data_IF_862528998530
#
_entry.id   IF_862528998530
#
_cell.length_a   1.000
_cell.length_b   1.000
_cell.length_c   1.000
_cell.angle_alpha   90.00
_cell.angle_beta   90.00
_cell.angle_gamma   90.00
#
_symmetry.space_group_name_H-M   'P 1'
#
loop_
_entity.id
_entity.type
_entity.pdbx_description
1 polymer ?
#
# COMPACT_ATOMS: atom_id res chain seq x y z
N UNK A 1 -0.82 57.24 -16.36
CA UNK A 1 -0.84 55.98 -16.27
C UNK A 1 0.28 55.40 -16.84
N UNK A 2 1.79 54.85 -16.66
CA UNK A 2 2.35 54.29 -17.17
C UNK A 2 1.58 53.03 -18.21
N UNK A 3 2.08 52.84 -19.62
CA UNK A 3 1.46 51.67 -19.89
C UNK A 3 2.40 50.21 -20.15
N UNK A 4 1.53 49.18 -19.99
CA UNK A 4 2.50 48.26 -19.62
C UNK A 4 3.13 47.95 -20.72
N UNK A 5 4.04 47.02 -20.90
CA UNK A 5 4.55 46.29 -22.24
C UNK A 5 3.81 45.29 -22.68
N UNK A 6 3.60 44.92 -23.86
CA UNK A 6 3.03 44.18 -24.48
C UNK A 6 2.63 42.71 -24.14
N UNK A 7 4.49 42.51 -23.60
CA UNK A 7 4.96 40.74 -22.78
C UNK A 7 4.04 41.21 -21.80
N UNK A 8 4.36 41.94 -21.11
CA UNK A 8 3.76 42.03 -19.65
C UNK A 8 2.65 41.83 -19.57
N UNK A 9 1.78 42.36 -20.38
CA UNK A 9 0.08 42.11 -20.41
C UNK A 9 -0.33 41.00 -20.98
N UNK A 10 0.14 39.85 -21.88
CA UNK A 10 0.19 38.82 -22.11
C UNK A 10 0.45 37.50 -20.98
N UNK A 11 1.50 37.55 -20.36
CA UNK A 11 1.85 36.62 -19.42
C UNK A 11 1.30 37.30 -17.90
N UNK A 12 0.66 38.28 -17.92
CA UNK A 12 -0.35 38.81 -16.57
C UNK A 12 -1.71 37.91 -16.98
N UNK A 13 -1.91 37.82 -18.17
CA UNK A 13 -3.44 37.31 -18.81
C UNK A 13 -3.03 35.72 -18.50
N UNK A 14 -2.23 35.33 -19.12
CA UNK A 14 -2.04 33.93 -18.84
C UNK A 14 -1.86 33.34 -17.33
N UNK A 15 -1.14 34.13 -16.37
CA UNK A 15 -1.15 34.09 -15.02
C UNK A 15 -2.66 34.20 -14.57
N UNK A 16 -3.21 35.07 -14.96
CA UNK A 16 -4.67 35.66 -14.28
C UNK A 16 -5.66 34.40 -15.32
N UNK A 17 -5.52 34.15 -16.32
CA UNK A 17 -6.26 32.54 -16.56
C UNK A 17 -5.92 31.19 -16.08
N UNK A 18 -4.63 31.05 -15.61
CA UNK A 18 -4.30 30.05 -15.15
C UNK A 18 -4.18 30.21 -13.37
N UNK A 19 -4.66 30.93 -12.62
CA UNK A 19 -5.50 31.18 -11.63
C UNK A 19 -6.93 31.41 -11.58
N UNK A 20 -7.74 31.43 -12.84
CA UNK A 20 -8.92 31.37 -12.29
C UNK A 20 -9.63 29.94 -12.85
N UNK A 21 -8.35 29.20 -13.53
CA UNK A 21 -8.67 27.32 -13.89
C UNK A 21 -8.29 26.61 -12.64
N UNK A 22 -7.14 27.23 -11.60
CA UNK A 22 -7.13 26.50 -10.43
C UNK A 22 -7.98 26.97 -9.28
N UNK A 23 -8.67 28.05 -9.21
CA UNK A 23 -9.54 28.45 -8.27
C UNK A 23 -10.83 27.68 -8.70
N UNK A 24 -11.63 27.95 -10.22
CA UNK A 24 -12.52 26.41 -10.76
C UNK A 24 -11.78 25.22 -10.42
N UNK A 25 -10.88 24.36 -10.78
CA UNK A 25 -10.15 23.07 -10.45
C UNK A 25 -10.41 23.37 -8.55
N UNK A 26 -10.13 24.18 -7.69
CA UNK A 26 -10.30 23.80 -6.03
C UNK A 26 -11.68 23.72 -5.88
N UNK A 27 -12.45 24.97 -6.63
CA UNK A 27 -14.05 24.63 -5.88
C UNK A 27 -14.94 23.93 -6.76
N UNK A 28 -14.47 23.44 -7.59
CA UNK A 28 -15.38 21.62 -8.51
C UNK A 28 -14.47 20.34 -7.41
N UNK A 29 -13.70 20.64 -6.62
CA UNK A 29 -13.29 19.75 -6.01
C UNK A 29 -12.35 18.73 -6.31
N UNK A 30 -11.55 19.53 -7.10
CA UNK A 30 -10.20 18.56 -7.64
C UNK A 30 -9.37 18.22 -6.52
N UNK A 31 -8.92 19.28 -5.44
CA UNK A 31 -8.12 18.83 -4.35
C UNK A 31 -8.82 17.57 -3.71
N UNK A 32 -10.29 17.47 -3.61
CA UNK A 32 -10.93 16.62 -3.09
C UNK A 32 -10.68 15.20 -3.49
N UNK A 33 -10.86 15.18 -4.84
CA UNK A 33 -11.02 14.28 -6.06
C UNK A 33 -9.52 13.92 -5.81
N UNK A 34 -8.33 14.57 -6.17
CA UNK A 34 -6.99 14.08 -5.89
C UNK A 34 -6.48 13.22 -4.43
N UNK A 35 -7.24 14.00 -3.51
CA UNK A 35 -6.85 13.30 -2.50
C UNK A 35 -7.59 11.57 -1.83
N UNK A 36 -9.01 11.76 -2.75
CA UNK A 36 -9.43 10.26 -2.89
C UNK A 36 -8.81 9.52 -3.44
N UNK A 37 -8.36 9.98 -4.67
CA UNK A 37 -7.62 8.95 -5.69
C UNK A 37 -6.36 8.44 -5.11
N UNK A 38 -5.69 9.03 -4.35
CA UNK A 38 -4.45 8.95 -3.83
C UNK A 38 -4.62 7.98 -2.36
N UNK A 39 -5.65 8.28 -1.51
CA UNK A 39 -6.21 7.65 -0.64
C UNK A 39 -6.35 6.10 -0.95
N UNK A 40 -7.36 5.71 -2.27
CA UNK A 40 -7.29 4.76 -2.54
C UNK A 40 -5.93 4.06 -3.88
N UNK A 41 -5.05 4.74 -3.74
CA UNK A 41 -4.16 4.21 -4.76
C UNK A 41 -3.28 2.89 -3.99
N UNK A 42 -3.73 2.77 -2.81
CA UNK A 42 -2.66 1.41 -1.95
C UNK A 42 -4.25 1.30 -0.61
N UNK A 43 -4.53 -0.28 -1.22
CA UNK A 43 -5.55 -0.75 0.00
C UNK A 43 -4.97 -1.65 0.42
N UNK A 44 -5.51 -1.87 1.99
CA UNK A 44 -5.50 -2.90 2.74
C UNK A 44 -5.90 -4.21 2.23
N UNK A 45 -5.29 -5.45 1.83
CA UNK A 45 -5.86 -6.72 2.05
C UNK A 45 -5.26 -7.54 3.05
N UNK A 46 -6.33 -8.27 3.30
CA UNK A 46 -6.12 -9.14 4.61
C UNK A 46 -6.73 -10.92 4.22
N UNK A 47 -5.21 -11.70 3.74
CA UNK A 47 -5.62 -12.97 3.67
C UNK A 47 -5.27 -13.94 5.04
N UNK A 48 -6.41 -14.99 4.86
CA UNK A 48 -6.50 -15.88 6.26
C UNK A 48 -6.47 -17.01 5.84
N UNK A 49 -5.88 -17.80 6.68
CA UNK A 49 -5.31 -19.22 6.11
C UNK A 49 -5.49 -20.37 7.34
N UNK A 50 -6.09 -21.24 6.48
CA UNK A 50 -6.29 -22.37 8.22
C UNK A 50 -5.60 -23.76 7.78
N UNK A 51 -5.40 -24.50 8.53
CA UNK A 51 -4.38 -25.66 8.58
C UNK A 51 -3.14 -25.57 7.97
N UNK A 52 -2.08 -24.66 8.52
CA UNK A 52 -0.71 -24.19 8.23
C UNK A 52 -0.14 -24.64 8.83
N UNK A 53 0.60 -25.35 8.72
CA UNK A 53 2.13 -26.26 9.57
C UNK A 53 3.61 -25.82 9.33
N UNK A 54 3.93 -24.94 8.19
CA UNK A 54 5.18 -24.36 8.35
C UNK A 54 4.81 -23.59 7.43
N UNK A 55 5.79 -22.13 7.52
CA UNK A 55 5.60 -20.91 6.79
C UNK A 55 6.92 -20.24 6.37
N UNK A 56 7.34 -19.93 4.96
CA UNK A 56 8.37 -19.77 4.47
C UNK A 56 8.71 -18.25 3.99
N UNK A 57 9.57 -17.51 4.58
CA UNK A 57 8.97 -15.86 4.20
C UNK A 57 10.11 -15.65 3.68
N UNK A 58 10.12 -14.96 1.95
CA UNK A 58 11.38 -14.27 1.21
C UNK A 58 11.18 -13.12 0.97
N UNK A 59 10.40 -12.03 2.46
CA UNK A 59 10.24 -10.78 2.18
C UNK A 59 10.51 -10.24 3.52
N UNK A 60 10.74 -9.20 3.66
CA UNK A 60 10.93 -8.25 4.97
C UNK A 60 9.33 -8.28 5.67
N UNK A 61 8.77 -9.18 6.52
CA UNK A 61 7.48 -8.75 7.58
C UNK A 61 7.57 -8.42 8.61
N UNK A 62 6.65 -8.13 9.72
CA UNK A 62 6.37 -8.20 10.98
C UNK A 62 5.24 -9.21 11.24
N UNK A 63 5.94 -10.08 12.36
CA UNK A 63 4.97 -11.03 13.14
C UNK A 63 4.38 -10.34 14.37
N UNK A 64 2.56 -10.69 14.37
CA UNK A 64 1.91 -10.48 15.57
C UNK A 64 1.11 -11.79 15.85
N UNK A 65 0.59 -11.87 17.13
CA UNK A 65 -0.67 -12.50 17.77
C UNK A 65 -1.69 -12.36 17.40
N UNK A 66 -2.18 -13.64 16.82
CA UNK A 66 -3.78 -13.30 16.07
C UNK A 66 -4.44 -13.47 17.03
N UNK A 67 -5.81 -12.14 16.99
CA UNK A 67 -6.63 -12.32 17.90
C UNK A 67 -7.65 -13.37 18.29
N UNK A 68 -7.84 -14.54 17.33
CA UNK A 68 -8.96 -15.28 16.93
C UNK A 68 -8.09 -16.63 16.68
N UNK A 69 -7.17 -16.68 16.97
CA UNK A 69 -6.05 -17.85 16.84
C UNK A 69 -6.12 -18.66 15.11
N UNK A 70 -6.26 -17.91 14.06
CA UNK A 70 -5.85 -17.63 12.82
C UNK A 70 -5.13 -17.36 11.97
N UNK A 71 -4.25 -17.86 11.27
CA UNK A 71 -3.10 -16.92 10.48
C UNK A 71 -4.09 -15.91 9.17
N UNK A 72 -3.53 -14.73 9.71
CA UNK A 72 -3.89 -13.48 8.85
C UNK A 72 -2.48 -12.91 7.95
N UNK A 73 -2.68 -12.72 6.86
CA UNK A 73 -1.87 -11.98 6.47
C UNK A 73 -2.13 -10.41 5.83
N UNK A 74 -1.90 -9.51 6.29
CA UNK A 74 -2.19 -7.98 5.91
C UNK A 74 -0.79 -7.64 4.81
N UNK A 75 -1.50 -7.18 4.08
CA UNK A 75 -0.65 -6.45 3.34
C UNK A 75 -1.32 -5.21 2.07
N UNK A 76 -0.81 -4.22 1.63
CA UNK A 76 -1.17 -3.79 0.34
C UNK A 76 -1.66 -3.90 -0.87
N UNK A 77 -2.60 -3.64 -2.03
CA UNK A 77 -2.50 -4.11 -3.26
C UNK A 77 -2.67 -2.69 -3.71
N UNK A 78 -1.91 -2.40 -4.43
CA UNK A 78 -1.92 -1.19 -5.63
C UNK A 78 -3.27 -1.44 -6.48
N UNK A 79 -4.60 -0.23 -6.13
CA UNK A 79 -5.75 -1.13 -6.73
C UNK A 79 -5.22 -0.13 -8.27
N UNK A 80 -4.81 0.89 -8.64
CA UNK A 80 -4.93 1.02 -10.00
C UNK A 80 -3.96 0.32 -10.98
N UNK A 81 -3.04 -0.67 -10.20
CA UNK A 81 -2.28 -1.48 -11.32
C UNK A 81 -2.80 -2.98 -11.37
N UNK A 82 -3.94 -3.03 -10.49
CA UNK A 82 -4.53 -4.50 -10.15
C UNK A 82 -2.97 -5.31 -9.59
N UNK A 83 -1.86 -4.91 -8.74
CA UNK A 83 -1.34 -5.41 -8.90
C UNK A 83 -1.10 -5.90 -6.97
N UNK A 84 -0.86 -6.67 -6.21
CA UNK A 84 -0.60 -7.37 -5.22
C UNK A 84 0.84 -7.18 -4.97
N UNK A 85 1.23 -6.39 -3.57
CA UNK A 85 2.57 -6.20 -3.42
C UNK A 85 3.29 -7.45 -3.35
N UNK A 86 2.29 -8.19 -2.52
CA UNK A 86 2.65 -9.67 -1.69
C UNK A 86 2.10 -10.67 -2.91
N UNK A 87 2.87 -11.69 -2.77
CA UNK A 87 2.44 -13.27 -3.24
C UNK A 87 2.24 -13.98 -2.38
N UNK A 88 1.29 -14.99 -2.11
CA UNK A 88 1.16 -15.69 -1.19
C UNK A 88 0.71 -16.85 -1.64
N UNK A 89 1.12 -18.15 -1.67
CA UNK A 89 0.73 -19.67 -1.68
C UNK A 89 0.44 -20.60 -0.88
N UNK A 90 -0.63 -21.35 -0.74
CA UNK A 90 -0.20 -22.26 0.19
C UNK A 90 -0.35 -23.37 -0.88
N UNK A 91 0.70 -24.59 -0.05
CA UNK A 91 0.76 -25.96 -0.31
C UNK A 91 1.16 -26.96 0.34
N UNK A 92 0.23 -27.98 -0.02
CA UNK A 92 0.54 -28.72 1.20
C UNK A 92 0.61 -28.63 2.88
N UNK A 93 0.17 -27.54 3.28
CA UNK A 93 0.03 -27.08 4.80
C UNK A 93 1.19 -26.06 5.19
N UNK A 94 2.21 -25.91 3.86
CA UNK A 94 3.36 -24.58 3.90
C UNK A 94 2.29 -23.10 3.21
N UNK A 95 2.72 -22.29 4.46
CA UNK A 95 2.79 -20.96 3.62
C UNK A 95 3.75 -20.56 2.77
N UNK A 96 3.88 -19.77 1.95
CA UNK A 96 4.89 -19.08 1.13
C UNK A 96 4.68 -18.04 0.87
N UNK A 97 5.57 -17.22 1.16
CA UNK A 97 4.95 -15.60 1.09
C UNK A 97 6.63 -14.92 0.95
N UNK A 98 6.09 -14.26 -0.36
CA UNK A 98 7.49 -13.78 -1.05
C UNK A 98 6.94 -12.22 -1.87
N UNK A 99 7.83 -11.34 -2.12
CA UNK A 99 7.76 -10.18 -2.74
C UNK A 99 6.80 -10.70 -4.36
N UNK A 100 6.20 -9.85 -4.37
CA UNK A 100 5.35 -10.27 -6.04
C UNK A 100 5.87 -8.85 -6.67
N UNK A 101 6.22 -7.68 -6.35
CA UNK A 101 6.81 -6.42 -6.59
C UNK A 101 8.24 -6.62 -6.49
N UNK A 102 9.01 -6.80 -7.49
CA UNK A 102 10.48 -6.92 -7.36
C UNK A 102 11.08 -4.86 -8.39
N UNK A 103 10.35 -4.45 -8.68
CA UNK A 103 10.34 -3.29 -9.13
C UNK A 103 10.51 -2.02 -8.41
N UNK A 104 11.33 -1.12 -8.70
CA UNK A 104 10.81 0.58 -8.37
C UNK A 104 9.09 1.08 -8.92
N UNK A 105 8.49 1.33 -7.83
CA UNK A 105 7.47 1.78 -8.46
C UNK A 105 7.57 2.46 -9.50
N UNK A 106 6.98 2.55 -10.70
CA UNK A 106 7.40 3.73 -12.01
C UNK A 106 6.22 4.12 -11.85
N UNK A 107 6.53 5.66 -12.11
CA UNK A 107 5.41 6.50 -11.98
C UNK A 107 5.15 6.63 -13.57
N UNK A 108 4.28 6.42 -13.90
CA UNK A 108 4.19 6.22 -15.69
C UNK A 108 2.99 7.85 -16.15
N UNK A 109 2.37 8.23 -14.56
CA UNK A 109 1.30 9.49 -15.34
C UNK A 109 1.79 10.52 -14.53
N UNK A 110 1.52 11.94 -15.41
CA UNK A 110 1.99 13.42 -15.08
C UNK A 110 1.74 13.56 -13.84
N UNK A 111 0.82 12.89 -13.29
CA UNK A 111 0.15 13.37 -11.98
C UNK A 111 0.27 13.01 -10.99
N UNK A 112 1.01 11.30 -11.06
CA UNK A 112 1.69 10.88 -9.59
C UNK A 112 2.41 10.98 -9.39
N UNK A 113 3.60 12.19 -9.20
CA UNK A 113 4.46 12.47 -8.07
C UNK A 113 3.31 13.65 -7.54
N UNK A 114 2.35 13.91 -7.91
CA UNK A 114 1.93 15.18 -7.21
C UNK A 114 0.95 14.19 -6.24
N UNK A 115 -0.01 12.93 -6.31
CA UNK A 115 -0.47 12.47 -6.13
C UNK A 115 0.56 11.70 -4.43
N UNK A 116 1.23 11.33 -4.91
CA UNK A 116 2.20 10.78 -3.86
C UNK A 116 2.75 12.08 -2.85
N UNK A 117 2.85 13.33 -3.41
CA UNK A 117 3.06 14.09 -2.27
C UNK A 117 2.10 14.47 -1.67
N UNK A 118 0.66 14.78 -1.97
CA UNK A 118 -1.05 14.77 -1.28
C UNK A 118 -0.92 13.68 -0.65
N UNK A 119 -0.04 12.05 -0.64
CA UNK A 119 -0.52 10.95 -0.41
C UNK A 119 0.52 10.77 0.78
N UNK A 120 0.32 11.98 2.04
CA UNK A 120 1.02 11.32 3.77
C UNK A 120 1.27 10.14 3.93
N UNK A 121 0.62 9.08 3.23
CA UNK A 121 0.96 7.52 3.39
C UNK A 121 2.53 7.54 2.58
N UNK A 122 3.39 7.61 3.17
CA UNK A 122 4.71 6.70 2.40
C UNK A 122 4.97 5.16 2.25
N UNK A 123 3.83 4.82 0.81
CA UNK A 123 3.77 3.82 0.83
C UNK A 123 4.98 2.80 0.57
N UNK A 124 6.58 3.37 0.35
CA UNK A 124 7.60 2.73 0.45
C UNK A 124 7.72 2.22 1.59
N UNK A 125 6.83 2.67 2.51
CA UNK A 125 7.31 1.99 4.47
C UNK A 125 6.28 1.17 5.06
N UNK A 126 5.12 0.60 3.91
CA UNK A 126 4.39 -0.71 4.71
C UNK A 126 5.09 -1.72 4.68
N UNK A 127 5.73 -2.48 5.86
CA UNK A 127 5.78 -3.49 5.90
C UNK A 127 4.58 -4.44 6.69
N UNK A 128 4.38 -5.36 5.34
CA UNK A 128 3.33 -6.27 5.61
C UNK A 128 3.19 -7.44 7.21
N UNK A 129 2.03 -7.24 7.37
CA UNK A 129 2.18 -8.05 8.71
C UNK A 129 1.32 -9.32 8.40
N UNK A 130 2.24 -10.84 9.59
CA UNK A 130 1.71 -11.85 9.59
C UNK A 130 0.84 -12.06 10.64
N UNK A 131 -0.06 -11.89 11.20
CA UNK A 131 -0.74 -12.66 12.07
C UNK A 131 -0.64 -14.13 12.41
N UNK A 132 -0.38 -14.55 13.74
CA UNK A 132 0.02 -15.99 14.02
C UNK A 132 -0.39 -16.35 15.12
N UNK A 133 -1.41 -17.39 15.03
CA UNK A 133 -1.97 -18.10 16.27
C UNK A 133 -1.88 -17.68 17.72
N UNK A 134 -1.95 -17.52 18.42
CA UNK A 134 -1.21 -17.04 20.32
C UNK A 134 -1.12 -18.59 20.62
N UNK A 135 -0.30 -18.97 20.51
CA UNK A 135 0.37 -20.09 21.65
C UNK A 135 -0.57 -19.98 22.60
N UNK A 136 -1.66 -20.64 23.38
CA UNK A 136 -2.09 -20.96 24.62
C UNK A 136 -0.94 -21.34 25.31
N UNK A 137 -0.31 -21.22 25.95
CA UNK A 137 0.45 -21.82 27.54
C UNK A 137 -0.14 -22.91 27.86
N UNK A 138 -0.91 -23.70 27.43
CA UNK A 138 -1.56 -24.67 28.03
C UNK A 138 -1.46 -25.92 27.57
N UNK A 139 -0.23 -26.66 28.76
CA UNK A 139 0.09 -27.82 28.87
C UNK A 139 -0.47 -29.04 28.11
N UNK A 140 -1.24 -29.10 27.34
CA UNK A 140 -1.73 -30.04 26.23
C UNK A 140 -1.96 -30.00 24.90
N UNK A 141 -1.19 -29.23 24.50
CA UNK A 141 -1.05 -29.18 22.57
C UNK A 141 0.76 -29.77 22.21
N UNK A 142 1.38 -30.51 23.22
CA UNK A 142 2.95 -30.70 22.48
C UNK A 142 2.33 -31.69 21.35
N UNK A 143 1.62 -32.42 20.55
CA UNK A 143 1.77 -33.06 19.57
C UNK A 143 1.94 -32.48 18.47
N UNK A 144 1.31 -30.98 18.47
CA UNK A 144 0.55 -31.10 16.46
C UNK A 144 2.04 -29.45 16.01
N UNK A 145 2.40 -28.88 17.57
CA UNK A 145 3.03 -27.66 16.94
C UNK A 145 4.58 -27.77 16.66
N UNK A 146 5.76 -28.72 17.70
CA UNK A 146 6.01 -29.04 17.59
C UNK A 146 7.24 -28.76 16.10
N UNK A 147 6.92 -28.74 15.00
CA UNK A 147 7.62 -29.01 14.01
C UNK A 147 7.43 -27.54 13.00
N UNK A 148 6.39 -26.68 13.53
CA UNK A 148 6.25 -25.22 13.04
C UNK A 148 7.42 -24.88 12.99
N UNK A 149 8.71 -24.44 12.22
CA UNK A 149 9.67 -23.54 11.56
C UNK A 149 9.49 -22.87 10.69
N UNK A 150 9.33 -21.24 11.21
CA UNK A 150 9.15 -20.23 10.69
C UNK A 150 10.83 -20.01 9.59
N UNK A 151 10.99 -19.97 8.27
CA UNK A 151 12.08 -19.79 7.69
C UNK A 151 11.96 -18.10 7.25
N UNK A 152 12.94 -17.55 7.96
CA UNK A 152 13.15 -15.80 7.39
C UNK A 152 14.48 -16.13 6.86
N UNK A 153 14.30 -15.84 4.68
CA UNK A 153 15.85 -15.81 4.44
C UNK A 153 16.24 -13.87 4.41
#
# INVERSE_FOLDING_TARGET
MKQLKPFTKISLSLLGLGAILSLIGYLAGGWTNMKTVAENYFQPQTASFTDIRSIEVNEKLSIMPSPDNQFHLHYYRNQHKDIDLLSHQVQDGKLTISSAYQGIVTYDGLLEPILNLVNDQNVAYYQPVLQVPKIAQSKHSQGAFKEMSIWIK
#
